data_IF_908656926997
#
_entry.id   IF_908656926997
#
_cell.length_a   1.000
_cell.length_b   1.000
_cell.length_c   1.000
_cell.angle_alpha   90.00
_cell.angle_beta   90.00
_cell.angle_gamma   90.00
#
_symmetry.space_group_name_H-M   'P 1'
#
loop_
_entity.id
_entity.type
_entity.pdbx_description
1 polymer ?
#
# COMPACT_ATOMS: atom_id res chain seq x y z
N UNK A 1 12.03 -3.12 -34.05
CA UNK A 1 12.88 -3.36 -32.83
C UNK A 1 13.25 -2.40 -31.86
N UNK A 2 12.21 -1.47 -31.23
CA UNK A 2 11.79 -0.28 -30.79
C UNK A 2 12.97 -1.03 -29.05
N UNK A 3 13.53 -0.29 -28.31
CA UNK A 3 14.15 -0.47 -27.30
C UNK A 3 13.64 0.58 -26.29
N UNK A 4 12.95 0.42 -25.11
CA UNK A 4 12.75 1.53 -24.19
C UNK A 4 13.41 0.89 -23.09
N UNK A 5 14.44 2.12 -22.19
CA UNK A 5 15.04 2.33 -21.49
C UNK A 5 14.91 2.65 -20.53
N UNK A 6 14.58 2.55 -18.94
CA UNK A 6 14.07 2.85 -17.70
C UNK A 6 15.31 3.49 -17.16
N UNK A 7 15.48 4.83 -16.46
CA UNK A 7 16.49 5.37 -16.16
C UNK A 7 16.13 5.42 -14.51
N UNK A 8 16.34 4.44 -13.82
CA UNK A 8 15.66 4.72 -12.28
C UNK A 8 16.71 5.90 -11.78
N UNK A 9 17.65 6.42 -12.14
CA UNK A 9 18.02 7.51 -11.48
C UNK A 9 17.19 8.60 -11.70
N UNK A 10 17.07 9.02 -12.75
CA UNK A 10 15.51 9.85 -13.16
C UNK A 10 14.45 9.66 -12.61
N UNK A 11 14.18 8.01 -12.00
CA UNK A 11 12.69 8.04 -11.76
C UNK A 11 13.08 8.08 -9.62
N UNK A 12 14.17 8.16 -9.19
CA UNK A 12 14.47 8.61 -8.00
C UNK A 12 14.62 9.96 -7.78
N UNK A 13 15.33 10.67 -8.85
CA UNK A 13 14.77 12.23 -8.62
C UNK A 13 13.43 13.05 -8.52
N UNK A 14 12.37 11.67 -9.14
CA UNK A 14 10.82 12.17 -9.26
C UNK A 14 10.46 11.83 -8.22
N UNK A 15 10.62 10.96 -7.58
CA UNK A 15 10.29 10.38 -6.15
C UNK A 15 10.55 11.24 -4.99
N UNK A 16 11.75 11.63 -5.21
CA UNK A 16 12.49 12.86 -4.33
C UNK A 16 11.83 14.29 -4.22
N UNK A 17 11.53 14.93 -5.72
CA UNK A 17 10.70 15.38 -5.47
C UNK A 17 9.49 16.04 -5.31
N UNK A 18 8.35 14.65 -5.81
CA UNK A 18 7.50 14.45 -4.97
C UNK A 18 7.38 14.44 -3.42
N UNK A 19 8.24 14.01 -2.54
CA UNK A 19 8.27 13.37 -1.23
C UNK A 19 8.76 14.80 -0.67
N UNK A 20 9.60 15.87 -1.04
CA UNK A 20 9.83 17.24 -1.56
C UNK A 20 8.64 17.67 -0.78
N UNK A 21 7.30 17.73 -1.72
CA UNK A 21 6.50 18.75 -1.73
C UNK A 21 6.02 18.82 -0.24
N UNK A 22 5.75 16.96 -0.05
CA UNK A 22 4.90 17.12 1.49
C UNK A 22 5.95 17.77 3.05
N UNK A 23 6.89 18.12 2.47
CA UNK A 23 8.14 19.32 3.30
C UNK A 23 7.67 19.94 3.14
N UNK A 24 7.28 20.88 2.19
CA UNK A 24 7.04 22.58 1.87
C UNK A 24 5.83 22.47 2.41
N UNK A 25 4.95 21.48 2.06
CA UNK A 25 3.58 21.67 2.77
C UNK A 25 3.16 21.38 4.46
N UNK A 26 4.89 20.97 5.22
CA UNK A 26 4.91 21.28 6.16
C UNK A 26 4.13 19.85 6.85
N UNK A 27 3.79 18.62 5.92
CA UNK A 27 3.09 17.55 6.28
C UNK A 27 4.24 16.30 6.51
N UNK A 28 5.96 17.04 6.08
CA UNK A 28 6.69 15.90 6.58
C UNK A 28 7.96 16.54 7.06
N UNK A 29 8.40 16.50 7.93
CA UNK A 29 9.49 17.08 8.92
C UNK A 29 10.47 16.58 8.38
N UNK A 30 11.39 17.65 8.51
CA UNK A 30 12.91 17.82 7.55
C UNK A 30 13.90 16.53 8.54
N UNK A 31 13.41 15.77 9.69
CA UNK A 31 14.30 15.07 10.24
C UNK A 31 14.54 13.37 9.38
N UNK A 32 13.24 13.25 8.48
CA UNK A 32 13.02 12.24 7.67
C UNK A 32 13.60 12.18 6.43
N UNK A 33 14.27 10.82 6.25
CA UNK A 33 15.39 10.52 5.68
C UNK A 33 14.57 10.07 3.88
N UNK A 34 14.65 10.95 3.34
CA UNK A 34 14.19 10.35 1.57
C UNK A 34 14.61 9.04 1.09
N UNK A 35 16.01 8.41 1.17
CA UNK A 35 16.19 7.31 0.75
C UNK A 35 15.52 6.30 1.44
N UNK A 36 15.27 6.51 3.10
CA UNK A 36 14.53 5.13 3.52
C UNK A 36 13.14 5.48 3.65
N UNK A 37 12.29 6.88 3.14
CA UNK A 37 10.94 7.14 2.23
C UNK A 37 11.22 5.98 1.16
N UNK A 38 11.83 6.29 0.14
CA UNK A 38 12.17 5.38 -0.99
C UNK A 38 11.54 3.70 -0.43
N UNK A 39 12.26 2.96 0.14
CA UNK A 39 12.83 1.65 0.42
C UNK A 39 11.09 1.64 0.92
N UNK A 40 10.56 2.47 1.55
CA UNK A 40 9.13 1.71 2.73
C UNK A 40 8.31 2.00 1.17
N UNK A 41 8.52 2.94 0.18
CA UNK A 41 7.50 2.86 -1.17
C UNK A 41 7.54 1.36 -1.62
N UNK A 42 8.76 1.33 -2.19
CA UNK A 42 9.20 -0.10 -2.68
C UNK A 42 8.61 -1.02 -2.14
N UNK A 43 8.35 -1.05 -0.28
CA UNK A 43 7.95 -2.67 0.17
C UNK A 43 6.33 -2.03 -0.14
N UNK A 44 5.60 -1.04 0.20
CA UNK A 44 4.27 -0.75 -0.12
C UNK A 44 3.83 -1.26 -1.41
N UNK A 45 4.51 -0.78 -2.50
CA UNK A 45 4.25 -1.47 -4.28
C UNK A 45 3.39 -2.73 -3.97
N UNK A 46 4.63 -3.30 -3.03
CA UNK A 46 4.24 -5.30 -2.98
C UNK A 46 2.98 -5.27 -2.48
N UNK A 47 2.07 -4.19 -1.88
CA UNK A 47 0.35 -4.41 -1.66
C UNK A 47 -0.52 -3.83 -2.89
N UNK A 48 0.08 -3.70 -3.65
CA UNK A 48 -1.07 -3.25 -4.72
C UNK A 48 -0.69 -4.28 -6.25
N UNK A 49 -0.04 -5.53 -5.69
CA UNK A 49 -0.08 -6.24 -6.08
C UNK A 49 1.38 -7.09 -6.91
N UNK A 50 2.04 -8.13 -6.04
CA UNK A 50 3.00 -8.81 -6.50
C UNK A 50 3.08 -10.66 -6.81
N UNK A 51 3.93 -10.65 -7.37
CA UNK A 51 3.88 -12.00 -7.60
C UNK A 51 3.18 -13.21 -6.69
N UNK A 52 3.37 -12.98 -5.49
CA UNK A 52 3.69 -13.59 -4.56
C UNK A 52 2.08 -13.23 -3.72
N UNK A 53 1.76 -12.02 -3.30
CA UNK A 53 0.56 -11.44 -2.98
C UNK A 53 -0.65 -10.73 -3.96
N UNK A 54 -1.79 -11.66 -3.54
CA UNK A 54 -2.60 -10.98 -4.22
C UNK A 54 -2.80 -9.30 -4.02
N UNK A 55 -3.31 -8.88 -4.70
CA UNK A 55 -3.53 -7.11 -4.61
C UNK A 55 -4.87 -6.87 -3.80
N UNK A 56 -4.64 -6.01 -3.28
CA UNK A 56 -5.68 -5.05 -2.01
C UNK A 56 -6.99 -5.01 -2.89
N UNK A 57 -8.14 -5.69 -2.74
CA UNK A 57 -9.25 -5.36 -3.51
C UNK A 57 -9.31 -3.86 -3.86
N UNK A 58 -9.12 -2.87 -3.11
CA UNK A 58 -9.51 -1.34 -2.66
C UNK A 58 -8.22 -0.38 -3.24
N UNK A 59 -7.14 -0.99 -3.55
CA UNK A 59 -5.72 -0.53 -3.95
C UNK A 59 -5.76 -0.74 -5.23
N UNK A 60 -6.47 -0.36 -6.44
CA UNK A 60 -6.31 -0.33 -7.42
C UNK A 60 -5.51 1.11 -7.80
N UNK A 61 -4.42 0.46 -8.52
CA UNK A 61 -3.57 1.82 -9.62
C UNK A 61 -4.68 3.15 -9.93
N UNK A 62 -5.23 2.14 -11.09
CA UNK A 62 -6.46 3.35 -12.02
C UNK A 62 -7.31 4.17 -11.19
N UNK A 63 -7.65 3.30 -10.11
CA UNK A 63 -8.85 4.62 -8.95
C UNK A 63 -7.85 5.44 -8.37
N UNK A 64 -6.55 5.67 -8.20
CA UNK A 64 -5.30 6.36 -7.24
C UNK A 64 -4.66 5.85 -6.38
N UNK A 65 -4.89 4.44 -6.16
CA UNK A 65 -4.57 3.90 -4.94
C UNK A 65 -3.45 3.99 -4.52
N UNK A 66 -1.90 4.23 -5.18
CA UNK A 66 -0.81 4.42 -4.64
C UNK A 66 -0.83 6.04 -4.31
N UNK A 67 -1.69 7.03 -5.14
CA UNK A 67 -1.83 8.16 -4.33
C UNK A 67 -2.29 8.14 -2.76
N UNK A 68 -3.03 7.72 -2.45
CA UNK A 68 -4.18 7.04 -1.68
C UNK A 68 -2.96 6.64 -0.05
N UNK A 69 -2.41 5.72 -0.47
CA UNK A 69 -1.44 4.76 -0.24
C UNK A 69 0.20 5.63 0.15
N UNK A 70 0.32 6.83 -0.11
CA UNK A 70 1.68 7.63 0.03
C UNK A 70 0.79 8.88 0.56
N UNK A 71 -0.19 8.97 0.62
CA UNK A 71 -0.80 9.68 1.44
C UNK A 71 -0.92 9.87 3.18
N UNK A 72 -1.51 8.56 3.13
CA UNK A 72 -1.80 7.55 4.32
C UNK A 72 -0.58 7.52 5.51
N UNK A 73 0.52 7.09 4.31
CA UNK A 73 1.76 6.69 4.78
C UNK A 73 2.44 7.87 5.64
N UNK A 74 2.44 9.32 4.69
CA UNK A 74 3.15 9.89 5.10
C UNK A 74 2.53 10.71 6.35
N UNK A 75 1.19 11.08 6.65
CA UNK A 75 0.30 11.16 7.88
C UNK A 75 0.74 10.32 9.30
N UNK A 76 0.71 9.15 9.01
CA UNK A 76 1.25 8.13 9.56
C UNK A 76 2.40 8.17 10.25
N UNK A 77 3.76 8.07 9.07
CA UNK A 77 5.33 8.48 9.44
C UNK A 77 5.31 9.33 10.72
N UNK A 78 4.45 10.55 10.42
CA UNK A 78 4.74 11.54 11.33
C UNK A 78 4.41 11.29 12.76
N UNK A 79 3.48 10.12 13.00
CA UNK A 79 2.75 10.10 14.36
C UNK A 79 3.78 8.70 14.83
N UNK A 80 4.65 7.98 13.95
CA UNK A 80 5.16 6.96 14.31
C UNK A 80 6.73 7.50 14.87
N UNK A 81 7.18 8.38 14.20
CA UNK A 81 8.59 9.12 14.02
C UNK A 81 9.47 8.27 13.98
N UNK A 82 9.28 6.98 12.59
CA UNK A 82 9.73 6.39 11.89
C UNK A 82 9.28 5.36 11.18
N UNK A 83 10.36 4.62 10.17
CA UNK A 83 9.87 4.01 9.09
C UNK A 83 9.11 2.58 9.12
N UNK A 84 8.34 1.89 8.34
CA UNK A 84 7.88 1.05 8.02
C UNK A 84 8.54 -0.41 8.23
N UNK A 85 10.19 -0.08 7.30
CA UNK A 85 10.91 -1.20 7.05
C UNK A 85 12.25 -0.69 7.30
N UNK A 86 13.44 -1.63 7.55
CA UNK A 86 14.74 -1.05 8.04
C UNK A 86 15.04 -2.40 7.84
N UNK A 87 15.77 -2.48 5.93
CA UNK A 87 16.15 -3.04 5.29
C UNK A 87 15.74 -4.43 4.93
N UNK A 88 15.66 -5.51 5.56
CA UNK A 88 15.04 -7.01 5.11
C UNK A 88 14.01 -6.67 6.40
N UNK A 89 13.88 -6.06 7.04
CA UNK A 89 13.17 -6.21 8.50
C UNK A 89 11.75 -5.50 8.36
N UNK A 90 10.67 -5.71 8.34
CA UNK A 90 9.35 -4.90 8.62
C UNK A 90 9.33 -4.80 10.01
N UNK A 91 8.46 -3.52 10.44
CA UNK A 91 8.23 -3.05 11.57
C UNK A 91 6.53 -3.40 11.85
N UNK A 92 6.66 -4.66 12.36
CA UNK A 92 4.73 -5.05 12.63
C UNK A 92 4.33 -4.45 13.32
N UNK A 93 4.59 -3.45 14.65
CA UNK A 93 3.22 -2.63 14.85
C UNK A 93 2.84 -1.30 14.12
N UNK A 94 3.52 -1.29 13.22
CA UNK A 94 3.29 0.28 12.23
C UNK A 94 2.96 -0.39 10.83
N UNK A 95 3.48 -1.65 10.77
CA UNK A 95 2.52 -1.79 9.29
C UNK A 95 0.95 -2.58 9.43
N UNK A 96 0.41 -2.93 10.48
CA UNK A 96 -0.34 -3.22 11.44
C UNK A 96 -1.68 -2.03 11.27
N UNK A 97 -0.96 -0.49 12.10
CA UNK A 97 -1.18 0.44 12.16
C UNK A 97 -1.82 0.98 10.44
N UNK A 98 -0.85 0.48 9.53
CA UNK A 98 -0.60 1.44 8.33
C UNK A 98 -1.69 0.78 7.48
N UNK A 99 -1.90 -1.00 7.36
CA UNK A 99 -2.73 -1.62 7.33
C UNK A 99 -4.16 -1.15 7.25
N UNK A 100 -4.55 -0.80 8.80
CA UNK A 100 -5.72 -0.97 9.35
C UNK A 100 -6.29 0.44 8.65
N UNK A 101 -5.34 1.82 9.05
CA UNK A 101 -6.02 2.60 8.31
C UNK A 101 -6.04 2.57 7.02
N UNK A 102 -5.86 1.82 6.40
CA UNK A 102 -5.79 1.92 4.98
C UNK A 102 -7.54 1.19 4.70
N UNK A 103 -7.96 -0.06 5.68
CA UNK A 103 -9.03 -0.21 5.46
C UNK A 103 -10.08 0.58 5.84
N UNK A 104 -9.89 1.57 6.43
CA UNK A 104 -10.72 2.73 6.44
C UNK A 104 -11.58 3.06 5.18
N UNK A 105 -10.88 3.30 4.25
CA UNK A 105 -11.23 3.30 3.18
C UNK A 105 -11.87 2.29 2.27
N UNK A 106 -11.49 1.27 2.63
CA UNK A 106 -12.64 0.59 1.62
C UNK A 106 -13.84 0.52 1.39
N UNK A 107 -14.24 1.10 2.88
CA UNK A 107 -16.24 0.76 2.42
C UNK A 107 -16.30 2.47 1.37
N UNK A 108 -15.41 3.41 1.34
CA UNK A 108 -15.99 4.34 0.65
C UNK A 108 -15.57 4.14 -1.03
N UNK A 109 -14.45 2.85 -0.99
CA UNK A 109 -14.19 2.73 -2.44
C UNK A 109 -15.04 1.75 -2.97
N UNK A 110 -15.56 0.83 -2.28
CA UNK A 110 -16.89 -0.33 -2.21
C UNK A 110 -18.06 0.51 -2.84
N UNK A 111 -18.95 1.58 -2.11
CA UNK A 111 -19.64 2.14 -2.10
C UNK A 111 -19.73 2.89 -3.44
N UNK A 112 -18.72 3.78 -4.20
CA UNK A 112 -18.17 3.98 -5.51
C UNK A 112 -18.40 3.12 -6.27
N UNK A 113 -17.66 2.36 -6.43
CA UNK A 113 -17.72 1.33 -7.29
C UNK A 113 -19.12 0.91 -7.16
N UNK A 114 -19.57 0.62 -6.97
CA UNK A 114 -21.12 -0.13 -6.60
C UNK A 114 -21.92 0.70 -7.66
N UNK A 115 -21.84 2.02 -7.07
CA UNK A 115 -22.69 3.01 -8.04
C UNK A 115 -22.57 3.19 -9.36
N UNK A 116 -21.26 3.05 -9.44
CA UNK A 116 -20.47 3.26 -11.40
C UNK A 116 -20.97 1.62 -12.07
N UNK A 117 -20.93 0.59 -11.65
CA UNK A 117 -21.56 -0.65 -11.91
C UNK A 117 -22.41 -1.17 -11.89
N UNK A 118 -23.49 -0.13 -11.42
CA UNK A 118 -24.91 -0.62 -11.05
C UNK A 118 -25.18 -2.32 -10.43
N UNK A 119 -23.82 -2.48 -9.53
CA UNK A 119 -24.28 -3.79 -8.59
C UNK A 119 -23.98 -3.32 -7.44
N UNK A 120 -25.31 -4.12 -6.59
CA UNK A 120 -25.39 -3.68 -5.36
C UNK A 120 -24.19 -4.06 -4.55
N UNK A 121 -23.11 -3.41 -3.98
CA UNK A 121 -21.60 -3.84 -3.17
C UNK A 121 -21.56 -5.07 -2.37
N UNK A 122 -23.08 -5.98 -1.78
CA UNK A 122 -23.02 -6.71 -1.29
C UNK A 122 -22.48 -7.85 -1.91
N UNK A 123 -22.79 -8.08 -3.34
CA UNK A 123 -22.32 -9.49 -3.71
C UNK A 123 -20.82 -9.45 -4.07
N UNK A 124 -20.44 -8.48 -4.03
CA UNK A 124 -18.50 -8.25 -3.98
C UNK A 124 -17.88 -9.44 -3.17
N UNK A 125 -18.84 -9.49 -1.89
CA UNK A 125 -17.87 -10.31 -0.42
C UNK A 125 -18.45 -11.87 -0.90
N UNK A 126 -19.14 -12.18 -1.71
CA UNK A 126 -19.85 -13.30 -2.02
C UNK A 126 -18.56 -14.30 -2.64
N UNK A 127 -18.88 -13.47 -3.80
CA UNK A 127 -17.61 -14.58 -4.96
C UNK A 127 -16.49 -14.00 -4.94
N UNK A 128 -15.80 -13.21 -3.42
CA UNK A 128 -14.31 -13.22 -2.74
C UNK A 128 -14.26 -14.46 -1.99
N UNK A 129 -14.93 -14.50 -0.76
CA UNK A 129 -15.11 -15.57 0.04
C UNK A 129 -15.15 -16.99 -0.22
N UNK A 130 -15.30 -17.25 -1.35
CA UNK A 130 -15.54 -18.42 -1.86
C UNK A 130 -13.87 -19.60 -1.95
N UNK A 131 -12.85 -18.54 -2.74
CA UNK A 131 -11.99 -18.67 -2.75
C UNK A 131 -10.95 -19.01 -1.54
N UNK A 132 -10.97 -18.36 -0.68
CA UNK A 132 -9.61 -18.47 0.37
C UNK A 132 -9.89 -19.09 1.48
N UNK A 133 -10.59 -20.20 1.79
CA UNK A 133 -11.15 -20.66 2.99
C UNK A 133 -9.54 -21.71 3.12
N UNK A 134 -8.88 -22.26 2.77
CA UNK A 134 -7.84 -23.16 2.28
C UNK A 134 -6.40 -23.21 2.75
N UNK A 135 -6.33 -21.74 2.54
CA UNK A 135 -4.77 -21.17 2.49
C UNK A 135 -3.75 -21.12 4.19
N UNK A 136 -4.52 -21.00 4.79
CA UNK A 136 -4.44 -21.30 6.60
C UNK A 136 -3.98 -22.38 7.31
N UNK A 137 -4.89 -23.44 7.21
CA UNK A 137 -5.32 -24.45 7.63
C UNK A 137 -5.03 -25.64 7.98
N UNK A 138 -3.29 -25.76 7.83
CA UNK A 138 -2.59 -26.83 7.42
C UNK A 138 -1.19 -26.81 8.44
N UNK A 139 -0.77 -26.08 8.86
CA UNK A 139 0.36 -25.80 9.32
C UNK A 139 0.20 -25.61 10.43
N UNK A 140 -1.10 -25.52 11.42
CA UNK A 140 -1.06 -25.47 13.07
C UNK A 140 -1.64 -26.82 13.59
N UNK A 141 -2.08 -27.99 12.79
CA UNK A 141 -2.51 -29.19 13.36
C UNK A 141 -1.28 -30.29 13.85
N UNK A 142 -0.34 -29.66 14.44
CA UNK A 142 0.86 -30.80 14.43
C UNK A 142 0.91 -30.66 16.08
N UNK A 143 0.60 -31.18 16.94
CA UNK A 143 1.19 -31.60 18.05
C UNK A 143 0.92 -31.25 19.40
N UNK A 144 1.28 -31.57 21.09
CA UNK A 144 1.64 -33.17 20.67
C UNK A 144 0.14 -34.30 21.01
#
# INVERSE_FOLDING_TARGET
>A
NDFEVLDLSGLREMLSRQFRQFMDDGRLEDKFDLDRIIDDFVFMCMLVGNDFLPRCPHLEIDSGGISLMMSNYIDMLTEWGGYLTKKEKIHPQRFEQFIYNLAAYEEEYFKRRGYEEAEPGWKLTADAEEEDEDFYGTFYSGGP
#
